data_IF_975826438732
#
_entry.id   IF_975826438732
#
_cell.length_a   1.000
_cell.length_b   1.000
_cell.length_c   1.000
_cell.angle_alpha   90.00
_cell.angle_beta   90.00
_cell.angle_gamma   90.00
#
_symmetry.space_group_name_H-M   'P 1'
#
loop_
_entity.id
_entity.type
_entity.pdbx_description
1 polymer ?
#
# COMPACT_ATOMS: atom_id res chain seq x y z
N UNK A 1 12.42 -0.39 1.78
CA UNK A 1 11.03 -1.07 2.67
C UNK A 1 11.24 -2.58 3.12
N UNK A 2 11.59 -3.17 1.75
CA UNK A 2 11.30 -4.73 1.63
C UNK A 2 12.36 -4.94 2.84
N UNK A 3 13.65 -4.52 2.76
CA UNK A 3 15.11 -5.02 3.36
C UNK A 3 13.88 -5.06 5.49
N UNK A 4 13.61 -3.91 5.67
CA UNK A 4 13.20 -3.98 7.17
C UNK A 4 12.63 -4.99 7.22
N UNK A 5 11.30 -5.11 6.25
CA UNK A 5 9.91 -5.96 6.75
C UNK A 5 10.56 -7.58 7.11
N UNK A 6 11.54 -7.95 5.78
CA UNK A 6 11.83 -9.06 5.59
C UNK A 6 13.23 -9.46 7.11
N UNK A 7 13.69 -8.89 7.79
CA UNK A 7 14.43 -8.71 8.57
C UNK A 7 13.38 -9.35 9.76
N UNK A 8 12.25 -8.09 10.01
CA UNK A 8 11.04 -8.81 10.89
C UNK A 8 10.59 -9.56 10.91
N UNK A 9 10.24 -10.73 9.73
CA UNK A 9 9.71 -11.65 9.54
C UNK A 9 10.88 -12.95 9.72
N UNK A 10 12.31 -12.46 9.44
CA UNK A 10 13.46 -13.90 9.77
C UNK A 10 13.25 -13.61 10.83
N UNK A 11 13.25 -12.37 12.02
CA UNK A 11 13.89 -12.33 13.36
C UNK A 11 12.51 -12.90 14.16
N UNK A 12 11.31 -12.84 14.02
CA UNK A 12 9.54 -13.57 14.18
C UNK A 12 9.83 -14.89 14.20
N UNK A 13 9.96 -15.32 13.15
CA UNK A 13 10.21 -16.55 12.61
C UNK A 13 11.70 -17.58 13.78
N UNK A 14 12.87 -16.66 14.02
CA UNK A 14 14.11 -17.21 14.64
C UNK A 14 13.30 -16.86 16.00
N UNK A 15 12.57 -16.22 16.44
CA UNK A 15 11.85 -16.43 17.98
C UNK A 15 10.47 -17.35 18.08
N UNK A 16 9.96 -18.12 17.08
CA UNK A 16 8.83 -19.07 16.76
C UNK A 16 9.22 -19.87 16.37
N UNK A 17 8.37 -21.21 16.60
CA UNK A 17 8.21 -23.11 15.79
C UNK A 17 7.22 -22.20 14.11
N UNK A 18 6.87 -21.11 14.45
CA UNK A 18 6.13 -20.72 13.08
C UNK A 18 6.45 -20.21 12.20
N UNK A 19 6.38 -20.48 10.90
CA UNK A 19 6.01 -19.56 9.53
C UNK A 19 5.40 -18.74 9.50
N UNK A 20 5.34 -17.51 8.83
CA UNK A 20 4.65 -16.67 8.67
C UNK A 20 3.86 -16.76 7.40
N UNK A 21 2.77 -16.65 7.14
CA UNK A 21 1.76 -16.58 5.79
C UNK A 21 1.83 -15.20 4.86
N UNK A 22 1.41 -14.36 5.68
CA UNK A 22 1.26 -12.98 5.54
C UNK A 22 1.89 -11.93 6.42
N UNK A 23 2.05 -10.73 6.18
CA UNK A 23 2.08 -9.53 6.80
C UNK A 23 1.39 -8.28 6.39
N UNK A 24 1.15 -7.99 7.21
CA UNK A 24 0.26 -6.30 7.95
C UNK A 24 1.11 -5.45 8.05
N UNK A 25 1.61 -4.52 7.32
CA UNK A 25 2.47 -3.05 7.45
C UNK A 25 1.50 -1.87 7.76
N UNK A 26 1.91 -1.70 9.02
CA UNK A 26 1.09 -0.37 9.52
C UNK A 26 2.48 0.95 9.85
N UNK A 27 2.06 1.63 8.75
CA UNK A 27 2.74 2.72 9.14
C UNK A 27 2.36 3.88 10.48
N UNK A 28 3.68 3.78 10.91
CA UNK A 28 3.29 5.06 12.78
C UNK A 28 2.67 5.88 12.63
N UNK A 29 3.13 7.05 11.43
CA UNK A 29 2.33 8.08 11.22
C UNK A 29 1.56 8.15 10.71
N UNK A 30 0.37 7.01 10.57
CA UNK A 30 -0.64 7.29 10.03
C UNK A 30 -1.53 6.85 11.56
N UNK A 31 -2.15 7.29 11.88
CA UNK A 31 -2.93 7.46 13.14
C UNK A 31 -4.12 6.98 13.34
N UNK A 32 -5.06 7.27 12.31
CA UNK A 32 -6.19 7.46 11.84
C UNK A 32 -6.61 6.33 10.24
N UNK A 33 -7.44 5.23 11.16
CA UNK A 33 -7.49 4.30 10.23
C UNK A 33 -9.13 3.95 9.86
N UNK A 34 -9.54 3.34 8.66
CA UNK A 34 -11.22 3.41 9.15
C UNK A 34 -11.55 1.57 9.40
N UNK A 35 -12.09 1.50 10.27
CA UNK A 35 -12.85 0.44 10.92
C UNK A 35 -12.81 -1.19 10.04
N UNK A 36 -12.42 -1.81 10.62
CA UNK A 36 -11.94 -2.87 10.25
C UNK A 36 -10.89 -3.44 9.26
N UNK A 37 -10.48 -2.07 8.57
CA UNK A 37 -9.79 -2.06 7.23
C UNK A 37 -8.87 -3.64 7.27
N UNK A 38 -7.97 -3.69 8.66
CA UNK A 38 -6.91 -4.62 8.36
C UNK A 38 -7.76 -6.21 7.89
N UNK A 39 -9.04 -6.36 8.44
CA UNK A 39 -9.95 -7.35 8.29
C UNK A 39 -9.89 -7.77 6.78
N UNK A 40 -10.69 -6.59 6.20
CA UNK A 40 -10.83 -6.53 4.71
C UNK A 40 -9.63 -6.66 4.13
N UNK A 41 -8.70 -6.40 4.57
CA UNK A 41 -7.27 -5.98 3.37
C UNK A 41 -7.22 -7.99 3.41
N UNK A 42 -6.72 -8.58 4.63
CA UNK A 42 -6.69 -9.72 4.80
C UNK A 42 -7.67 -10.37 4.22
N UNK A 43 -8.83 -10.46 4.25
CA UNK A 43 -10.09 -11.04 3.38
C UNK A 43 -9.60 -10.96 2.03
N UNK A 44 -9.31 -9.52 1.47
CA UNK A 44 -8.92 -9.27 0.20
C UNK A 44 -8.32 -10.13 -0.08
N UNK A 45 -7.02 -10.30 -0.04
CA UNK A 45 -5.51 -11.05 -0.25
C UNK A 45 -6.12 -12.61 -0.42
N UNK A 46 -6.75 -13.08 0.62
CA UNK A 46 -6.98 -14.63 1.16
C UNK A 46 -7.75 -14.64 -0.22
N UNK A 47 -8.71 -14.32 -0.61
CA UNK A 47 -10.17 -14.49 -1.46
C UNK A 47 -9.39 -14.47 -3.12
N UNK A 48 -8.90 -13.50 -3.34
CA UNK A 48 -7.94 -13.03 -4.70
C UNK A 48 -6.69 -13.62 -5.04
N UNK A 49 -6.28 -14.44 -3.51
CA UNK A 49 -4.96 -14.48 -4.08
C UNK A 49 -3.69 -13.74 -4.64
N UNK A 50 -3.90 -12.10 -4.34
CA UNK A 50 -3.14 -11.41 -5.23
C UNK A 50 -1.86 -11.44 -4.32
N UNK A 51 -0.56 -10.91 -4.36
CA UNK A 51 0.62 -10.79 -4.06
C UNK A 51 0.82 -9.62 -2.69
N UNK A 52 -0.16 -8.72 -2.60
CA UNK A 52 -0.62 -7.90 -1.58
C UNK A 52 -1.52 -6.77 -1.93
N UNK A 53 -2.51 -6.43 -1.17
CA UNK A 53 -3.59 -5.55 -0.87
C UNK A 53 -2.88 -4.52 -0.24
N UNK A 54 -3.14 -3.01 -0.87
CA UNK A 54 -2.56 -1.65 -0.30
C UNK A 54 -3.97 -0.68 -0.24
N UNK A 55 -4.68 -0.06 1.03
CA UNK A 55 -5.42 0.95 1.33
C UNK A 55 -4.68 2.26 0.69
N UNK A 56 -5.54 2.80 -0.57
CA UNK A 56 -5.34 4.14 -1.06
C UNK A 56 -6.96 4.84 -0.37
N UNK A 57 -6.47 6.42 -1.00
CA UNK A 57 -7.79 7.35 -0.73
C UNK A 57 -8.23 7.41 -1.91
N UNK A 58 -9.87 7.61 -1.86
CA UNK A 58 -10.07 8.14 -3.03
C UNK A 58 -10.17 9.75 -3.79
N UNK A 59 -9.74 9.68 -4.79
CA UNK A 59 -9.81 10.87 -5.65
C UNK A 59 -10.58 11.85 -5.32
N UNK A 60 -10.13 13.49 -5.33
CA UNK A 60 -10.95 14.37 -4.97
C UNK A 60 -10.78 15.23 -6.10
N UNK A 61 -10.67 16.76 -5.95
CA UNK A 61 -10.43 18.04 -7.07
C UNK A 61 -9.91 17.46 -8.26
N UNK A 62 -8.76 17.00 -7.53
CA UNK A 62 -7.54 17.18 -8.49
C UNK A 62 -7.14 15.63 -8.73
N UNK A 63 -7.59 15.00 -9.68
CA UNK A 63 -7.55 13.74 -10.34
C UNK A 63 -6.14 13.73 -11.11
N UNK A 64 -5.35 12.56 -10.36
CA UNK A 64 -3.70 12.43 -10.67
C UNK A 64 -3.79 12.95 -12.58
N UNK A 65 -4.67 12.11 -13.38
CA UNK A 65 -4.65 12.23 -14.73
C UNK A 65 -4.78 13.62 -15.55
N UNK A 66 -5.51 14.39 -14.66
CA UNK A 66 -5.73 15.70 -15.23
C UNK A 66 -4.80 16.37 -15.06
N UNK A 67 -3.41 16.03 -14.46
CA UNK A 67 -2.38 16.77 -13.80
C UNK A 67 -1.47 17.00 -15.11
N UNK A 68 -1.28 18.23 -15.46
CA UNK A 68 -0.12 18.83 -16.61
C UNK A 68 1.17 18.77 -16.19
N UNK A 69 2.44 18.79 -16.69
CA UNK A 69 3.43 18.84 -16.56
C UNK A 69 4.12 20.44 -17.09
N UNK A 70 4.38 21.46 -16.98
CA UNK A 70 4.78 22.47 -17.48
C UNK A 70 5.86 22.79 -18.18
N UNK A 71 6.09 22.69 -19.77
CA UNK A 71 7.60 22.34 -20.59
C UNK A 71 7.30 24.02 -21.41
N UNK A 72 8.84 24.83 -20.82
CA UNK A 72 8.78 25.80 -21.08
C UNK A 72 7.51 26.96 -20.29
N UNK A 73 6.77 27.33 -21.45
CA UNK A 73 5.79 27.91 -21.64
C UNK A 73 3.89 27.04 -22.28
N UNK A 74 4.13 25.87 -22.31
CA UNK A 74 3.43 25.13 -22.60
C UNK A 74 2.62 23.91 -21.84
N UNK A 75 1.89 23.73 -21.09
CA UNK A 75 1.00 23.05 -20.45
C UNK A 75 1.14 21.60 -21.25
N UNK A 76 1.57 20.24 -20.76
CA UNK A 76 1.67 19.21 -21.38
C UNK A 76 0.86 17.59 -20.23
N UNK A 77 -0.02 17.28 -20.85
CA UNK A 77 -0.49 16.29 -20.15
C UNK A 77 0.49 15.20 -19.41
N UNK A 78 0.77 14.87 -18.20
CA UNK A 78 1.31 14.10 -17.91
C UNK A 78 1.23 12.61 -17.89
N UNK A 79 -0.34 12.11 -18.29
CA UNK A 79 -0.48 11.08 -19.37
C UNK A 79 -1.16 11.12 -20.18
N UNK A 80 -1.03 10.39 -21.09
CA UNK A 80 -2.25 10.72 -22.52
C UNK A 80 -3.42 9.93 -22.02
N UNK A 81 -5.22 10.10 -22.53
CA UNK A 81 -6.12 9.08 -22.45
C UNK A 81 -6.49 8.38 -22.82
#
# INVERSE_FOLDING_TARGET
MDATVRHAVEWHEAQSDKKTDAVVILYGNIPVRAEGVIARCVELLERTGCSSVRTVAPVTKQHPDWIHRLDGNRMVQFRPN
#
